data_IF_422294387747
#
_entry.id   IF_422294387747
#
_cell.length_a   1.000
_cell.length_b   1.000
_cell.length_c   1.000
_cell.angle_alpha   90.00
_cell.angle_beta   90.00
_cell.angle_gamma   90.00
#
_symmetry.space_group_name_H-M   'P 1'
#
loop_
_entity.id
_entity.type
_entity.pdbx_description
1 polymer ?
#
# COMPACT_ATOMS: atom_id res chain seq x y z
N UNK A 1 24.71 -31.85 26.00
CA UNK A 1 23.77 -30.44 26.33
C UNK A 1 23.83 -29.76 25.77
N UNK A 2 25.13 -29.27 25.09
CA UNK A 2 25.50 -27.86 24.38
C UNK A 2 25.09 -28.01 22.65
N UNK A 3 25.28 -28.98 22.21
CA UNK A 3 24.42 -29.27 20.89
C UNK A 3 22.88 -29.18 20.41
N UNK A 4 22.40 -29.84 21.57
CA UNK A 4 20.81 -29.61 21.61
C UNK A 4 20.24 -28.54 21.89
N UNK A 5 21.21 -27.42 22.68
CA UNK A 5 20.45 -25.88 22.93
C UNK A 5 21.17 -25.08 21.79
N UNK A 6 21.76 -25.62 20.85
CA UNK A 6 22.25 -25.06 19.69
C UNK A 6 21.12 -25.10 18.61
N UNK A 7 21.18 -26.24 18.63
CA UNK A 7 19.88 -26.87 17.39
C UNK A 7 18.47 -25.72 18.08
N UNK A 8 18.23 -26.04 18.74
CA UNK A 8 17.05 -24.96 19.45
C UNK A 8 17.23 -23.87 19.46
N UNK A 9 18.22 -22.89 19.58
CA UNK A 9 18.35 -21.51 19.29
C UNK A 9 18.39 -20.99 17.68
N UNK A 10 18.90 -22.32 17.11
CA UNK A 10 18.59 -22.05 15.36
C UNK A 10 17.60 -21.81 15.10
N UNK A 11 17.00 -22.79 15.68
CA UNK A 11 15.13 -23.20 15.36
C UNK A 11 14.05 -22.15 15.76
N UNK A 12 14.23 -21.38 16.80
CA UNK A 12 14.05 -20.38 17.28
C UNK A 12 13.82 -19.34 16.11
N UNK A 13 15.47 -18.73 16.07
CA UNK A 13 16.23 -18.08 14.95
C UNK A 13 15.21 -17.90 13.67
N UNK A 14 15.42 -19.36 12.94
CA UNK A 14 14.50 -19.56 12.01
C UNK A 14 12.69 -19.48 12.40
N UNK A 15 12.23 -19.79 13.16
CA UNK A 15 11.01 -19.50 13.50
C UNK A 15 10.14 -17.69 14.15
N UNK A 16 11.71 -17.40 14.35
CA UNK A 16 11.08 -15.57 14.52
C UNK A 16 11.60 -14.73 12.65
N UNK A 17 12.17 -15.24 11.90
CA UNK A 17 12.59 -15.01 10.46
C UNK A 17 11.14 -14.79 10.19
N UNK A 18 10.46 -16.64 10.31
CA UNK A 18 9.03 -16.57 9.34
C UNK A 18 8.40 -15.86 9.81
N UNK A 19 8.09 -15.45 11.02
CA UNK A 19 7.03 -15.05 11.22
C UNK A 19 6.57 -13.57 10.81
N UNK A 20 7.71 -12.76 10.38
CA UNK A 20 7.93 -11.21 9.67
C UNK A 20 7.34 -11.26 8.06
N UNK A 21 6.16 -12.10 7.68
CA UNK A 21 5.60 -11.87 6.51
C UNK A 21 4.66 -10.34 6.39
N UNK A 22 5.16 -9.42 5.81
CA UNK A 22 4.99 -8.15 6.41
C UNK A 22 4.38 -7.37 5.01
N UNK A 23 2.92 -7.81 5.19
CA UNK A 23 1.88 -7.44 3.69
C UNK A 23 2.77 -5.91 3.62
N UNK A 24 3.53 -5.89 2.78
CA UNK A 24 3.69 -4.84 2.10
C UNK A 24 2.68 -3.70 1.24
N UNK A 25 2.19 -2.74 1.09
CA UNK A 25 1.92 -1.63 0.06
C UNK A 25 3.22 -1.99 -0.84
N UNK A 26 2.38 -1.73 -2.15
CA UNK A 26 3.58 -0.96 -3.47
C UNK A 26 3.24 0.18 -3.58
N UNK A 27 4.68 0.41 -4.04
CA UNK A 27 5.25 1.89 -3.92
C UNK A 27 6.02 2.12 -5.29
N UNK A 28 4.82 2.56 -5.59
CA UNK A 28 5.56 3.18 -7.73
C UNK A 28 5.93 4.85 -7.09
N UNK A 29 7.14 5.30 -8.05
CA UNK A 29 7.55 6.61 -8.41
C UNK A 29 7.63 7.33 -9.70
N UNK A 30 7.02 8.19 -9.89
CA UNK A 30 7.32 8.93 -11.45
C UNK A 30 7.15 9.84 -11.27
N UNK A 31 7.69 10.42 -12.46
CA UNK A 31 7.42 12.51 -12.83
C UNK A 31 6.55 12.71 -13.06
N UNK A 32 5.78 13.67 -12.89
CA UNK A 32 4.59 15.01 -12.90
C UNK A 32 4.71 16.28 -13.16
N UNK A 33 5.82 16.15 -12.91
CA UNK A 33 6.41 17.65 -12.99
C UNK A 33 5.92 18.43 -14.26
N UNK A 34 5.53 19.87 -14.58
CA UNK A 34 4.74 20.58 -15.60
C UNK A 34 5.48 21.85 -15.55
N UNK A 35 5.87 22.78 -16.78
CA UNK A 35 6.55 23.55 -17.19
C UNK A 35 6.12 24.49 -16.41
N UNK A 36 4.25 24.57 -16.64
CA UNK A 36 3.01 26.05 -16.03
C UNK A 36 3.49 25.95 -14.72
N UNK A 37 3.16 24.73 -13.63
CA UNK A 37 3.92 24.76 -12.25
C UNK A 37 4.58 24.58 -11.59
N UNK A 38 6.27 24.94 -11.95
CA UNK A 38 7.36 24.92 -11.41
C UNK A 38 7.29 24.35 -10.16
N UNK A 39 7.88 23.17 -9.84
CA UNK A 39 8.06 22.41 -8.64
C UNK A 39 6.98 21.67 -7.92
N UNK A 40 6.00 21.47 -8.59
CA UNK A 40 4.55 21.04 -8.26
C UNK A 40 4.39 19.86 -8.96
N UNK A 41 3.87 19.12 -8.55
CA UNK A 41 2.66 17.60 -8.92
C UNK A 41 1.70 17.85 -9.66
N UNK A 42 1.83 17.64 -10.78
CA UNK A 42 0.08 17.72 -12.04
C UNK A 42 -0.41 16.54 -12.21
N UNK A 43 -1.21 16.16 -11.07
CA UNK A 43 -1.86 14.73 -11.43
C UNK A 43 -3.04 14.71 -12.25
N UNK A 44 -3.60 15.34 -12.64
CA UNK A 44 -4.79 15.84 -13.71
C UNK A 44 -4.99 17.35 -13.47
N UNK A 45 -6.12 17.69 -14.48
CA UNK A 45 -5.95 19.13 -14.83
C UNK A 45 -6.76 20.03 -13.44
N UNK A 46 -7.59 19.06 -12.06
CA UNK A 46 -7.66 19.46 -11.26
C UNK A 46 -7.11 19.43 -9.86
N UNK A 47 -5.74 18.59 -9.70
CA UNK A 47 -5.07 17.98 -9.02
C UNK A 47 -3.77 18.36 -8.91
N UNK A 48 -3.21 19.35 -8.54
CA UNK A 48 -1.71 20.20 -8.43
C UNK A 48 -1.35 20.24 -6.79
N UNK A 49 -0.35 19.64 -6.70
CA UNK A 49 0.16 19.20 -5.54
C UNK A 49 1.47 20.07 -5.53
N UNK A 50 1.16 20.73 -3.90
CA UNK A 50 3.17 21.52 -3.81
C UNK A 50 3.46 20.09 -2.83
N UNK A 51 5.12 20.32 -2.70
CA UNK A 51 5.68 19.21 -2.08
C UNK A 51 5.35 19.02 -0.85
N UNK A 52 5.24 18.08 -0.47
CA UNK A 52 5.03 17.42 1.08
C UNK A 52 3.35 16.97 1.19
N UNK A 53 2.65 17.73 0.31
CA UNK A 53 1.07 17.30 0.08
C UNK A 53 0.65 15.88 -0.05
N UNK A 54 -0.39 15.17 0.49
CA UNK A 54 -0.48 13.99 0.77
C UNK A 54 -1.99 13.90 0.15
N UNK A 55 -2.33 12.92 -0.82
CA UNK A 55 -3.95 12.96 -0.97
C UNK A 55 -4.18 11.39 -1.40
N UNK A 56 -4.87 11.30 -1.85
CA UNK A 56 -5.90 10.04 -2.86
C UNK A 56 -5.27 10.38 -3.89
N UNK A 57 -5.05 9.31 -4.73
CA UNK A 57 -4.67 9.69 -6.46
C UNK A 57 -6.10 9.60 -7.19
N UNK A 58 -6.30 10.85 -8.15
CA UNK A 58 -7.43 11.00 -8.39
C UNK A 58 -8.14 9.64 -9.70
N UNK A 59 -7.04 9.00 -10.29
CA UNK A 59 -7.04 8.40 -11.03
C UNK A 59 -7.48 6.99 -10.47
N UNK A 60 -7.25 6.55 -9.56
CA UNK A 60 -7.44 5.19 -9.06
C UNK A 60 -8.33 4.87 -8.20
N UNK A 61 -8.69 3.45 -8.01
CA UNK A 61 -9.92 3.41 -6.88
C UNK A 61 -9.72 3.83 -5.39
N UNK A 62 -8.36 3.16 -5.04
CA UNK A 62 -7.75 4.05 -3.62
C UNK A 62 -6.61 3.45 -4.02
N UNK A 63 -5.93 4.71 -3.55
CA UNK A 63 -4.02 4.88 -3.84
C UNK A 63 -3.58 5.83 -2.86
N UNK A 64 -3.07 6.20 -2.09
CA UNK A 64 -2.25 6.86 -1.85
C UNK A 64 -1.49 7.84 -2.70
N UNK A 65 -1.30 8.82 -2.63
CA UNK A 65 -0.33 9.99 -3.18
C UNK A 65 0.68 11.11 -2.28
N UNK A 66 2.00 10.62 -2.61
CA UNK A 66 2.60 12.18 -2.19
C UNK A 66 3.25 13.22 -3.30
N UNK A 67 3.55 14.33 -2.93
CA UNK A 67 4.03 15.37 -3.96
C UNK A 67 5.28 15.46 -3.18
N UNK A 68 6.29 14.87 -3.94
CA UNK A 68 7.82 15.49 -3.34
C UNK A 68 8.56 16.13 -4.09
N UNK A 69 9.23 16.93 -3.83
CA UNK A 69 10.37 17.68 -4.52
C UNK A 69 10.86 17.87 -5.78
N UNK A 70 10.78 18.72 -6.65
CA UNK A 70 10.99 18.72 -8.54
C UNK A 70 10.11 17.87 -8.96
N UNK A 71 8.78 18.10 -8.43
CA UNK A 71 7.39 17.57 -9.38
C UNK A 71 7.50 15.71 -9.32
N UNK A 72 8.42 15.39 -8.25
CA UNK A 72 8.32 13.78 -8.21
C UNK A 72 6.84 13.25 -7.47
N UNK A 73 6.35 12.57 -7.86
CA UNK A 73 5.32 11.59 -7.03
C UNK A 73 5.39 10.41 -6.33
N UNK A 74 5.04 9.97 -4.93
CA UNK A 74 5.39 8.78 -4.60
C UNK A 74 3.60 8.30 -4.29
N UNK A 75 3.26 7.39 -5.31
CA UNK A 75 2.03 6.27 -5.51
C UNK A 75 2.46 5.15 -4.32
N UNK A 76 1.20 4.64 -3.46
CA UNK A 76 1.11 4.02 -2.66
C UNK A 76 -0.13 3.15 -2.33
N UNK A 77 -0.51 1.58 -2.59
CA UNK A 77 -1.21 1.04 -3.05
C UNK A 77 -1.21 0.40 -1.31
N UNK A 78 -2.86 0.04 -0.92
CA UNK A 78 -3.62 -0.79 0.24
C UNK A 78 -2.76 -1.84 0.19
N UNK A 79 -2.29 -2.38 1.48
CA UNK A 79 -1.31 -3.26 2.08
C UNK A 79 -2.47 -4.65 1.79
N UNK A 80 -1.31 -5.72 1.14
CA UNK A 80 -2.37 -6.86 0.21
C UNK A 80 -3.18 -7.96 1.38
N UNK A 81 -3.64 -7.79 2.23
CA UNK A 81 -4.42 -7.99 3.20
C UNK A 81 -5.31 -9.40 3.06
N UNK A 82 -4.61 -10.65 3.40
CA UNK A 82 -5.39 -12.19 2.85
C UNK A 82 -7.28 -12.10 3.36
N UNK A 83 -7.94 -12.50 2.64
CA UNK A 83 -9.31 -12.21 2.78
C UNK A 83 -9.37 -13.58 4.22
N UNK A 84 -10.11 -13.21 4.76
CA UNK A 84 -10.81 -14.47 5.68
C UNK A 84 -10.95 -15.38 5.07
N UNK A 85 -10.95 -16.95 6.04
CA UNK A 85 -10.70 -18.17 5.64
C UNK A 85 -12.80 -18.57 4.84
N UNK A 86 -12.21 -19.62 3.69
CA UNK A 86 -13.56 -19.44 2.66
C UNK A 86 -14.08 -18.18 2.37
N UNK A 87 -13.31 -16.87 2.15
CA UNK A 87 -13.87 -16.05 1.71
C UNK A 87 -13.09 -15.73 0.56
N UNK A 88 -13.55 -14.70 -0.92
CA UNK A 88 -13.00 -14.98 -1.52
C UNK A 88 -13.33 -13.03 -1.65
N UNK A 89 -12.32 -12.28 -1.31
CA UNK A 89 -11.58 -11.04 -1.89
C UNK A 89 -12.11 -10.11 -2.86
N UNK A 90 -13.08 -9.07 -2.78
CA UNK A 90 -13.79 -8.09 -3.98
C UNK A 90 -13.41 -7.10 -4.19
N UNK A 91 -13.85 -5.92 -4.37
CA UNK A 91 -13.82 -5.12 -4.56
C UNK A 91 -13.80 -4.09 -3.31
N UNK A 92 -13.41 -2.53 -3.41
CA UNK A 92 -12.91 -1.66 -1.80
C UNK A 92 -14.80 -1.57 -1.81
N UNK A 93 -14.90 -1.51 -0.48
CA UNK A 93 -16.08 -1.20 0.04
C UNK A 93 -16.76 -0.30 0.17
N UNK A 94 -15.72 1.21 0.15
CA UNK A 94 -16.11 2.18 -0.33
C UNK A 94 -14.86 3.25 -0.82
N UNK A 95 -15.07 3.07 -2.06
CA UNK A 95 -13.51 4.13 -2.82
C UNK A 95 -13.52 5.34 -2.53
N UNK A 96 -14.78 6.12 -2.22
CA UNK A 96 -15.10 7.72 -2.52
C UNK A 96 -14.19 7.99 -0.92
N UNK A 97 -13.99 6.68 -0.15
CA UNK A 97 -13.21 7.55 1.09
C UNK A 97 -11.63 8.46 0.89
N UNK A 98 -11.26 8.73 1.87
CA UNK A 98 -10.07 8.65 1.73
C UNK A 98 -8.90 8.22 1.56
N UNK A 99 -7.61 8.28 1.34
CA UNK A 99 -6.52 7.08 1.70
C UNK A 99 -6.13 7.44 2.90
N UNK A 100 -5.64 6.19 3.86
CA UNK A 100 -5.76 5.25 3.25
C UNK A 100 -7.41 4.38 3.92
N UNK A 101 -8.22 4.88 4.24
CA UNK A 101 -9.66 4.86 4.62
C UNK A 101 -10.25 4.03 3.71
N UNK A 102 -10.47 4.15 2.56
CA UNK A 102 -10.71 3.37 0.92
C UNK A 102 -10.43 2.37 0.84
N UNK A 103 -9.00 1.85 1.94
CA UNK A 103 -8.34 0.28 1.31
C UNK A 103 -9.17 -0.89 2.01
N UNK A 104 -10.45 -0.67 2.98
CA UNK A 104 -11.49 -1.67 3.42
C UNK A 104 -11.78 -2.33 1.94
N UNK A 105 -11.91 -3.94 1.87
CA UNK A 105 -12.16 -4.61 1.26
C UNK A 105 -13.60 -5.44 1.17
N UNK A 106 -14.64 -5.49 0.22
CA UNK A 106 -15.54 -6.42 0.66
C UNK A 106 -15.29 -7.57 0.59
N UNK A 107 -15.92 -8.77 1.18
CA UNK A 107 -15.79 -10.42 1.31
C UNK A 107 -16.88 -11.21 0.62
N UNK A 108 -16.80 -11.91 0.02
CA UNK A 108 -17.89 -12.87 -0.43
C UNK A 108 -17.73 -14.50 0.02
N UNK A 109 -18.59 -14.69 1.24
CA UNK A 109 -18.04 -15.57 2.02
C UNK A 109 -18.95 -16.94 1.53
N UNK A 110 -19.84 -16.83 0.89
CA UNK A 110 -20.79 -18.06 0.12
C UNK A 110 -20.34 -18.85 -0.77
N UNK A 111 -19.35 -18.58 -1.29
CA UNK A 111 -18.44 -19.57 -2.15
C UNK A 111 -17.14 -20.45 -1.52
N UNK A 112 -17.19 -21.19 -0.93
CA UNK A 112 -16.21 -22.07 -0.33
C UNK A 112 -15.13 -22.39 -1.33
N UNK A 113 -13.95 -21.65 -1.65
CA UNK A 113 -12.70 -22.28 -2.35
C UNK A 113 -11.94 -23.86 -2.18
#
# INVERSE_FOLDING_TARGET
>A
MARHALVALLICAAFALLANQSVQAAIARADFSNPTYPGKCVLDSNTIMSPGQTGKAPNHPCAGVTCMDGGRVEFRTCAAVAPPRGCKQRDFANSNRAYPECCERSYDCTKHI
#
